data_IF_675070581049
#
_entry.id   IF_675070581049
#
_cell.length_a   1.000
_cell.length_b   1.000
_cell.length_c   1.000
_cell.angle_alpha   90.00
_cell.angle_beta   90.00
_cell.angle_gamma   90.00
#
_symmetry.space_group_name_H-M   'P 1'
#
loop_
_entity.id
_entity.type
_entity.pdbx_description
1 polymer ?
#
# COMPACT_ATOMS: atom_id res chain seq x y z
N UNK A 1 -28.25 2.47 -10.63
CA UNK A 1 -26.78 2.27 -10.43
C UNK A 1 -26.44 1.75 -9.39
N UNK A 2 -25.79 0.44 -9.14
CA UNK A 2 -25.71 0.08 -8.23
C UNK A 2 -24.16 0.21 -7.70
N UNK A 3 -23.72 0.98 -6.89
CA UNK A 3 -22.45 1.73 -6.83
C UNK A 3 -21.74 0.67 -5.91
N UNK A 4 -22.04 -0.17 -5.22
CA UNK A 4 -21.84 -0.93 -4.10
C UNK A 4 -21.86 -2.10 -4.76
N UNK A 5 -20.29 -3.00 -5.25
CA UNK A 5 -20.57 -3.86 -6.16
C UNK A 5 -21.17 -5.37 -5.59
N UNK A 6 -21.91 -6.20 -6.55
CA UNK A 6 -22.38 -7.23 -6.18
C UNK A 6 -21.21 -8.51 -6.23
N UNK A 7 -20.84 -9.18 -5.25
CA UNK A 7 -20.55 -10.57 -4.70
C UNK A 7 -19.57 -10.87 -5.25
N UNK A 8 -18.47 -10.18 -5.47
CA UNK A 8 -16.97 -10.76 -5.70
C UNK A 8 -16.04 -10.46 -5.64
N UNK A 9 -14.68 -10.98 -4.13
CA UNK A 9 -13.61 -10.19 -4.18
C UNK A 9 -12.72 -9.94 -5.18
N UNK A 10 -12.44 -8.97 -4.99
CA UNK A 10 -11.56 -7.78 -6.79
C UNK A 10 -10.31 -8.94 -6.35
N UNK A 11 -9.59 -9.82 -7.35
CA UNK A 11 -8.59 -10.37 -7.69
C UNK A 11 -7.63 -9.22 -7.46
N UNK A 12 -6.21 -9.80 -7.29
CA UNK A 12 -5.36 -8.83 -7.43
C UNK A 12 -4.26 -9.14 -8.87
N UNK A 13 -4.89 -7.46 -9.23
CA UNK A 13 -4.81 -7.73 -10.75
C UNK A 13 -3.76 -6.87 -11.53
N UNK A 14 -2.61 -7.26 -10.54
CA UNK A 14 -1.50 -6.89 -10.88
C UNK A 14 -0.02 -7.93 -10.16
N UNK A 15 -0.84 -8.67 -9.59
CA UNK A 15 0.17 -10.06 -8.89
C UNK A 15 0.57 -10.27 -9.72
N UNK A 16 2.07 -10.73 -9.72
CA UNK A 16 3.33 -11.31 -10.78
C UNK A 16 3.99 -10.36 -11.83
N UNK A 17 3.51 -9.24 -12.08
CA UNK A 17 3.77 -8.16 -12.64
C UNK A 17 4.30 -6.64 -12.05
N UNK A 18 3.88 -6.46 -11.03
CA UNK A 18 3.95 -5.27 -10.17
C UNK A 18 4.71 -5.55 -8.77
N UNK A 19 4.54 -6.58 -8.27
CA UNK A 19 5.25 -7.25 -7.11
C UNK A 19 4.57 -8.94 -7.26
N UNK A 20 5.30 -9.39 -6.91
CA UNK A 20 5.62 -10.70 -6.20
C UNK A 20 4.26 -11.51 -6.05
N UNK A 21 3.43 -12.56 -7.05
CA UNK A 21 2.01 -13.21 -6.83
C UNK A 21 2.15 -14.12 -5.74
N UNK A 22 3.44 -14.20 -5.19
CA UNK A 22 3.43 -15.56 -4.07
C UNK A 22 3.34 -14.47 -2.93
N UNK A 23 2.84 -14.88 -1.43
CA UNK A 23 2.56 -14.68 -0.56
C UNK A 23 4.34 -14.41 0.48
N UNK A 24 4.83 -15.56 0.02
CA UNK A 24 6.30 -15.76 1.02
C UNK A 24 7.01 -15.17 0.85
N UNK A 25 6.99 -14.76 -0.90
CA UNK A 25 8.44 -13.73 -1.83
C UNK A 25 7.82 -12.16 -1.51
N UNK A 26 6.46 -12.12 -1.16
CA UNK A 26 6.13 -11.03 -1.19
C UNK A 26 6.52 -9.81 -0.08
N UNK A 27 5.98 -11.36 1.23
CA UNK A 27 6.31 -10.92 2.50
C UNK A 27 7.90 -10.32 2.93
N UNK A 28 8.92 -11.28 1.98
CA UNK A 28 10.40 -11.56 2.34
C UNK A 28 10.38 -9.94 1.26
N UNK A 29 10.34 -9.49 0.23
CA UNK A 29 10.51 -8.63 -0.33
C UNK A 29 10.35 -7.18 0.37
N UNK A 30 8.89 -7.30 0.93
CA UNK A 30 8.48 -5.84 1.64
C UNK A 30 9.25 -6.04 2.93
N UNK A 31 9.69 -7.67 3.87
CA UNK A 31 10.85 -6.97 5.11
C UNK A 31 12.24 -6.57 4.38
N UNK A 32 12.20 -6.50 3.71
CA UNK A 32 13.78 -5.95 2.90
C UNK A 32 13.38 -4.35 2.66
N UNK A 33 12.55 -4.24 1.75
CA UNK A 33 12.22 -2.68 1.76
C UNK A 33 11.68 -1.80 3.25
N UNK A 34 11.03 -2.38 4.15
CA UNK A 34 11.30 -2.45 5.64
C UNK A 34 12.52 -1.82 6.41
N UNK A 35 13.48 -2.81 5.67
CA UNK A 35 14.65 -2.76 6.48
C UNK A 35 15.39 -1.45 6.33
N UNK A 36 15.39 -0.48 7.39
CA UNK A 36 16.03 0.99 7.81
C UNK A 36 14.78 1.90 7.16
N UNK A 37 13.91 1.71 7.18
CA UNK A 37 12.56 2.17 7.37
C UNK A 37 12.74 3.29 8.32
N UNK A 38 12.21 4.66 8.36
CA UNK A 38 12.34 5.37 9.68
C UNK A 38 11.30 4.91 10.78
N UNK A 39 11.20 5.27 11.83
CA UNK A 39 10.17 4.89 13.29
C UNK A 39 9.55 5.79 13.11
N UNK A 40 7.86 5.50 13.29
CA UNK A 40 6.89 6.73 13.61
C UNK A 40 7.72 7.96 14.63
N UNK A 41 7.58 8.75 14.59
CA UNK A 41 7.62 10.02 15.36
C UNK A 41 6.85 9.69 16.84
N UNK A 42 7.49 9.92 18.12
CA UNK A 42 6.35 9.72 19.39
C UNK A 42 5.27 10.81 18.77
N UNK A 43 4.25 10.17 19.43
CA UNK A 43 2.48 10.85 19.47
C UNK A 43 2.15 11.50 18.16
N UNK A 44 2.94 10.81 17.34
CA UNK A 44 1.82 11.36 15.84
C UNK A 44 1.70 10.25 15.45
N UNK A 45 -0.39 11.13 15.62
CA UNK A 45 -1.05 10.68 14.58
C UNK A 45 -1.11 10.57 13.37
N UNK A 46 -1.10 9.61 12.73
CA UNK A 46 -0.68 10.07 10.97
C UNK A 46 -2.15 10.07 10.03
N UNK A 47 -3.01 11.12 9.69
CA UNK A 47 -4.09 11.13 9.05
C UNK A 47 -3.98 10.63 7.40
N UNK A 48 -2.77 11.10 7.11
CA UNK A 48 -2.64 10.52 5.54
C UNK A 48 -1.17 10.25 5.10
N UNK A 49 -1.16 9.48 4.11
CA UNK A 49 0.10 9.05 3.42
C UNK A 49 -0.22 9.50 2.10
N UNK A 50 1.61 10.05 1.38
CA UNK A 50 1.34 10.01 -0.04
C UNK A 50 2.56 8.89 -0.20
N UNK A 51 2.29 7.90 -1.05
CA UNK A 51 3.01 7.06 -1.58
C UNK A 51 3.06 6.87 -2.91
N UNK A 52 4.37 6.37 -4.04
CA UNK A 52 4.27 5.66 -5.21
C UNK A 52 3.47 4.64 -5.11
N UNK A 53 2.90 4.51 -6.24
CA UNK A 53 2.44 3.32 -6.48
C UNK A 53 2.70 2.31 -8.43
N UNK A 54 4.14 2.70 -8.25
CA UNK A 54 4.84 2.32 -9.76
C UNK A 54 5.37 0.26 -8.81
N UNK A 55 6.02 -0.55 -10.03
CA UNK A 55 6.09 -1.63 -9.63
C UNK A 55 7.23 -1.77 -8.77
N UNK A 56 7.21 -2.57 -7.54
CA UNK A 56 8.06 -2.40 -6.08
C UNK A 56 9.22 -2.58 -6.66
N UNK A 57 9.78 -3.04 -7.13
CA UNK A 57 11.76 -3.29 -7.56
C UNK A 57 11.94 -1.37 -7.86
N UNK A 58 10.81 -0.72 -8.38
CA UNK A 58 11.31 0.67 -8.23
C UNK A 58 10.88 2.11 -7.09
N UNK A 59 9.72 1.03 -6.76
CA UNK A 59 9.11 2.34 -5.87
C UNK A 59 8.63 1.60 -4.47
N UNK A 60 8.78 -0.05 -3.79
CA UNK A 60 9.10 -0.54 -2.75
C UNK A 60 9.39 0.20 -1.69
N UNK A 61 10.79 0.57 -1.65
CA UNK A 61 11.56 1.20 -1.05
C UNK A 61 11.06 2.70 0.05
N UNK A 62 10.72 3.35 -1.12
CA UNK A 62 10.05 5.13 -0.91
C UNK A 62 8.57 4.75 -0.79
N UNK A 63 7.60 3.73 -0.59
CA UNK A 63 6.21 3.48 -0.07
C UNK A 63 6.79 3.04 1.27
N UNK A 64 7.88 1.80 1.76
CA UNK A 64 8.00 1.32 2.82
C UNK A 64 8.65 2.75 3.98
N UNK A 65 9.25 4.05 3.70
CA UNK A 65 9.79 5.00 4.47
C UNK A 65 8.16 5.60 4.92
N UNK A 66 7.28 5.97 3.71
CA UNK A 66 6.01 6.41 4.33
C UNK A 66 5.01 5.54 5.18
N UNK A 67 5.14 4.15 4.88
CA UNK A 67 4.54 3.64 5.48
C UNK A 67 4.95 3.08 7.04
N UNK A 68 6.29 3.46 7.08
CA UNK A 68 7.00 3.09 8.37
C UNK A 68 6.56 4.57 9.25
N UNK A 69 5.69 5.64 9.14
CA UNK A 69 5.87 6.71 9.70
C UNK A 69 4.50 5.92 10.62
N UNK A 70 3.81 5.22 10.01
CA UNK A 70 2.32 4.97 10.96
C UNK A 70 2.57 3.96 11.98
N UNK A 71 2.15 4.53 13.43
CA UNK A 71 2.70 3.21 14.95
C UNK A 71 1.89 1.80 14.55
N UNK A 72 2.40 1.38 14.71
CA UNK A 72 2.21 -0.27 15.11
C UNK A 72 1.03 -0.03 15.44
N UNK A 73 0.63 0.49 16.83
CA UNK A 73 -0.49 0.75 17.48
C UNK A 73 -1.67 1.61 17.33
N UNK A 74 -1.58 2.33 16.01
CA UNK A 74 -2.35 2.78 15.15
C UNK A 74 -3.85 2.31 14.94
N UNK A 75 -4.66 2.81 14.98
CA UNK A 75 -6.35 2.29 14.84
C UNK A 75 -7.08 3.48 14.22
N UNK A 76 -7.63 2.47 13.00
CA UNK A 76 -8.47 3.28 12.25
C UNK A 76 -9.38 2.21 11.40
N UNK A 77 -10.89 3.33 11.93
CA UNK A 77 -11.87 2.77 11.66
C UNK A 77 -11.90 2.10 9.97
N UNK A 78 -11.63 3.49 9.49
CA UNK A 78 -11.43 3.37 7.65
C UNK A 78 -10.47 4.15 7.05
N UNK A 79 -10.06 2.87 5.91
CA UNK A 79 -8.80 3.44 5.17
C UNK A 79 -9.24 3.78 3.75
N UNK A 80 -9.31 4.90 3.68
CA UNK A 80 -9.43 5.34 2.16
C UNK A 80 -8.15 5.43 1.50
N UNK A 81 -7.87 4.70 0.02
CA UNK A 81 -7.07 4.67 -0.59
C UNK A 81 -7.55 5.35 -1.80
N UNK A 82 -7.37 6.53 -2.18
CA UNK A 82 -7.18 7.33 -3.14
C UNK A 82 -6.32 7.49 -4.37
N UNK A 83 -6.68 7.17 -5.75
CA UNK A 83 -5.84 7.30 -6.48
C UNK A 83 -6.52 7.36 -8.07
N UNK A 84 -5.17 7.99 -8.90
CA UNK A 84 -5.93 8.30 -10.48
C UNK A 84 -6.64 7.12 -11.07
N UNK A 85 -7.50 7.18 -11.93
CA UNK A 85 -7.54 6.27 -13.32
C UNK A 85 -6.35 6.56 -14.49
N UNK A 86 -5.90 5.81 -14.38
CA UNK A 86 -4.96 6.00 -15.82
C UNK A 86 -5.29 4.82 -17.15
N UNK A 87 -6.79 4.59 -17.16
CA UNK A 87 -7.47 4.21 -17.94
C UNK A 87 -8.81 5.00 -18.64
N UNK A 88 -9.65 5.17 -17.67
CA UNK A 88 -10.47 6.47 -18.18
C UNK A 88 -10.74 7.83 -17.85
N UNK A 89 -10.67 8.56 -18.54
CA UNK A 89 -10.55 10.09 -18.63
C UNK A 89 -12.10 10.32 -16.97
N UNK A 90 -11.77 10.92 -16.33
CA UNK A 90 -12.86 11.60 -15.22
C UNK A 90 -13.66 12.58 -15.64
#
# INVERSE_FOLDING_TARGET
MNIFGQGRDRQPAVAGSFYPSGSDKLRNELAGYFEGAGEPRPGTQVMALLVPHAGYVYSGRTAAQGFAAVPADAIYDNIFLIGVSHRYAF
#
